data_IF_278367214901
#
_entry.id   IF_278367214901
#
_cell.length_a   1.000
_cell.length_b   1.000
_cell.length_c   1.000
_cell.angle_alpha   90.00
_cell.angle_beta   90.00
_cell.angle_gamma   90.00
#
_symmetry.space_group_name_H-M   'P 1'
#
loop_
_entity.id
_entity.type
_entity.pdbx_description
1 polymer ?
#
# COMPACT_ATOMS: atom_id res chain seq x y z
N UNK A 1 13.64 -21.93 10.70
CA UNK A 1 13.51 -20.63 9.49
C UNK A 1 14.10 -19.82 9.66
N UNK A 2 15.61 -19.60 9.32
CA UNK A 2 16.36 -18.61 9.39
C UNK A 2 15.37 -17.26 8.47
N UNK A 3 14.65 -16.45 8.73
CA UNK A 3 13.79 -15.52 8.05
C UNK A 3 15.16 -14.37 7.90
N UNK A 4 15.73 -14.10 7.03
CA UNK A 4 16.73 -13.14 6.96
C UNK A 4 15.85 -11.24 6.70
N UNK A 5 16.52 -10.40 7.19
CA UNK A 5 16.30 -9.13 7.10
C UNK A 5 15.36 -8.45 6.21
N UNK A 6 15.62 -8.54 5.34
CA UNK A 6 14.90 -8.18 3.97
C UNK A 6 13.78 -8.90 3.63
N UNK A 7 13.83 -10.06 4.13
CA UNK A 7 12.23 -10.78 3.86
C UNK A 7 11.67 -10.60 4.83
N UNK A 8 11.96 -10.38 6.64
CA UNK A 8 11.03 -9.82 7.52
C UNK A 8 10.58 -8.11 6.97
N UNK A 9 11.51 -7.51 6.34
CA UNK A 9 11.02 -6.10 6.30
C UNK A 9 10.06 -6.45 5.26
N UNK A 10 10.38 -7.12 3.93
CA UNK A 10 9.02 -7.13 2.87
C UNK A 10 7.88 -7.67 3.90
N UNK A 11 7.80 -8.53 4.29
CA UNK A 11 6.63 -8.96 5.02
C UNK A 11 5.73 -8.01 5.64
N UNK A 12 6.84 -7.51 7.09
CA UNK A 12 6.28 -6.36 7.89
C UNK A 12 5.14 -5.23 6.66
N UNK A 13 5.85 -4.72 5.33
CA UNK A 13 4.77 -3.43 4.07
C UNK A 13 4.12 -4.82 3.59
N UNK A 14 3.69 -5.72 3.62
CA UNK A 14 2.77 -6.51 2.77
C UNK A 14 1.45 -6.13 2.90
N UNK A 15 0.93 -5.55 1.45
CA UNK A 15 -0.47 -5.31 1.51
C UNK A 15 -1.34 -3.90 2.74
N UNK A 16 -0.48 -3.15 3.45
CA UNK A 16 -0.99 -2.13 4.28
C UNK A 16 -1.68 -1.15 3.37
N UNK A 17 -1.31 -0.96 2.24
CA UNK A 17 -2.70 -0.06 1.32
C UNK A 17 -3.90 -0.91 1.13
N UNK A 18 -4.15 -2.09 1.11
CA UNK A 18 -5.43 -2.47 0.93
C UNK A 18 -6.57 -3.18 2.29
N UNK A 19 -5.50 -2.49 3.20
CA UNK A 19 -6.23 -2.85 4.95
C UNK A 19 -7.23 -1.22 5.35
N UNK A 20 -8.28 -1.81 5.73
CA UNK A 20 -9.37 -0.55 6.22
C UNK A 20 -8.42 0.35 7.03
N UNK A 21 -8.68 1.77 7.15
CA UNK A 21 -8.03 3.22 7.59
C UNK A 21 -8.22 2.40 9.30
N UNK A 22 -9.51 2.01 9.81
CA UNK A 22 -9.53 1.32 11.30
C UNK A 22 -8.78 0.36 11.51
N UNK A 23 -8.60 -0.51 10.68
CA UNK A 23 -7.20 -1.67 10.63
C UNK A 23 -6.24 -1.35 11.19
N UNK A 24 -6.00 -0.06 10.18
CA UNK A 24 -4.24 0.13 10.40
C UNK A 24 -3.92 1.00 11.57
N UNK A 25 -5.46 1.31 12.55
CA UNK A 25 -5.33 2.12 13.46
C UNK A 25 -4.88 1.46 15.00
N UNK A 26 -6.09 0.50 14.91
CA UNK A 26 -6.00 -0.78 15.58
C UNK A 26 -5.00 -1.56 15.65
N UNK A 27 -4.14 -1.76 14.72
CA UNK A 27 -3.04 -2.63 14.60
C UNK A 27 -1.76 -1.85 14.51
N UNK A 28 -1.73 -0.40 14.57
CA UNK A 28 -0.87 0.24 14.96
C UNK A 28 -0.63 0.20 16.41
N UNK A 29 -1.64 0.70 17.51
CA UNK A 29 -1.66 0.74 18.54
C UNK A 29 -1.68 -0.32 19.22
N UNK A 30 -2.14 -1.66 18.82
CA UNK A 30 -1.45 -3.36 19.32
C UNK A 30 -0.16 -3.57 19.15
N UNK A 31 0.46 -3.47 18.44
CA UNK A 31 1.73 -3.75 18.22
C UNK A 31 2.42 -2.52 18.55
N UNK A 32 2.42 -1.71 19.11
CA UNK A 32 2.92 -0.86 20.15
C UNK A 32 2.62 -1.06 21.37
N UNK A 33 1.66 -1.18 21.72
CA UNK A 33 1.91 -2.10 23.24
C UNK A 33 2.75 -3.58 23.49
N UNK A 34 2.59 -4.02 22.31
CA UNK A 34 3.46 -5.32 22.17
C UNK A 34 5.13 -5.39 21.70
N UNK A 35 5.31 -4.08 21.19
CA UNK A 35 6.88 -4.03 21.40
C UNK A 35 6.87 -3.20 23.09
N UNK A 36 5.82 -2.44 23.67
CA UNK A 36 6.33 -1.72 24.72
C UNK A 36 7.24 -2.44 25.74
N UNK A 37 6.33 -4.03 25.65
CA UNK A 37 6.07 -5.61 26.58
C UNK A 37 7.78 -5.68 26.56
N UNK A 38 8.19 -5.54 25.35
CA UNK A 38 9.47 -6.23 24.77
C UNK A 38 10.46 -5.79 25.77
N UNK A 39 10.53 -4.47 26.31
CA UNK A 39 11.62 -4.08 27.51
C UNK A 39 11.10 -4.80 28.60
N UNK A 40 10.40 -5.72 29.10
CA UNK A 40 10.28 -6.86 30.36
C UNK A 40 11.00 -7.80 29.87
N UNK A 41 11.71 -8.12 28.57
CA UNK A 41 12.56 -8.95 28.63
C UNK A 41 13.88 -9.09 28.29
N UNK A 42 14.61 -9.73 29.16
CA UNK A 42 16.34 -9.18 29.09
C UNK A 42 16.80 -9.62 28.29
N UNK A 43 16.13 -10.90 27.37
CA UNK A 43 17.00 -11.78 26.48
C UNK A 43 16.26 -11.10 24.93
N UNK A 44 15.27 -10.63 24.83
CA UNK A 44 15.15 -9.90 23.61
C UNK A 44 15.93 -8.62 23.67
N UNK A 45 16.65 -9.06 21.78
CA UNK A 45 16.94 -7.29 21.13
C UNK A 45 16.03 -7.20 20.02
N UNK A 46 17.03 -5.85 19.94
CA UNK A 46 16.43 -5.41 18.23
C UNK A 46 16.65 -6.33 16.94
N UNK A 47 18.14 -6.94 17.54
CA UNK A 47 18.42 -8.10 16.53
C UNK A 47 17.69 -9.03 16.45
N UNK A 48 16.74 -9.55 17.36
CA UNK A 48 15.58 -10.67 17.51
C UNK A 48 14.91 -10.67 16.28
N UNK A 49 14.76 -11.58 15.62
CA UNK A 49 13.65 -11.94 14.37
C UNK A 49 12.47 -11.18 14.40
N UNK A 50 11.71 -11.73 15.47
CA UNK A 50 10.26 -11.43 15.85
C UNK A 50 10.29 -9.96 16.52
N UNK A 51 11.45 -9.52 17.10
CA UNK A 51 11.78 -7.80 17.74
C UNK A 51 11.59 -7.12 16.34
N UNK A 52 12.29 -7.25 15.50
CA UNK A 52 13.00 -6.64 14.56
C UNK A 52 11.57 -6.91 13.42
N UNK A 53 11.07 -8.16 13.02
CA UNK A 53 10.13 -7.74 12.21
C UNK A 53 8.46 -6.97 12.91
N UNK A 54 8.42 -6.83 14.10
CA UNK A 54 7.67 -6.22 14.71
C UNK A 54 7.74 -4.87 14.61
N UNK A 55 8.99 -4.24 14.91
CA UNK A 55 9.20 -2.69 14.66
C UNK A 55 9.13 -3.08 13.11
N UNK A 56 9.92 -3.02 12.10
CA UNK A 56 9.67 -3.58 10.58
C UNK A 56 7.88 -2.69 10.29
N UNK A 57 7.31 -3.84 10.87
CA UNK A 57 5.53 -3.49 10.79
C UNK A 57 4.92 -2.48 11.39
N UNK A 58 5.81 -1.73 12.61
CA UNK A 58 5.53 -0.27 13.29
C UNK A 58 5.48 0.74 12.15
N UNK A 59 6.99 0.54 11.43
CA UNK A 59 7.40 1.65 10.96
C UNK A 59 5.99 1.93 9.46
N UNK A 60 6.00 0.55 9.17
CA UNK A 60 5.15 0.66 8.06
C UNK A 60 3.72 0.68 8.32
N UNK A 61 3.30 0.51 9.31
CA UNK A 61 1.88 0.90 9.43
C UNK A 61 1.62 2.78 9.75
N UNK A 62 3.17 2.61 10.58
CA UNK A 62 3.43 4.53 10.53
C UNK A 62 3.11 5.26 9.52
N UNK A 63 4.25 4.51 8.57
CA UNK A 63 3.90 5.20 7.26
C UNK A 63 2.87 5.05 6.25
N UNK A 64 2.16 4.24 6.40
CA UNK A 64 1.15 4.13 5.63
C UNK A 64 -0.37 4.85 6.31
N UNK A 65 -0.20 5.03 7.63
CA UNK A 65 -1.40 5.85 8.27
C UNK A 65 -1.20 7.29 8.28
N UNK A 66 0.02 7.76 8.20
CA UNK A 66 0.82 9.38 7.84
C UNK A 66 0.73 9.37 6.59
N UNK A 67 0.59 8.60 5.28
CA UNK A 67 0.53 8.30 3.90
C UNK A 67 -1.09 8.77 4.13
N UNK A 68 -1.88 8.06 4.59
CA UNK A 68 -3.54 8.51 4.30
C UNK A 68 -3.92 9.44 5.22
N UNK A 69 -3.33 10.07 6.18
CA UNK A 69 -3.32 11.79 6.99
C UNK A 69 -2.81 12.54 5.91
N UNK A 70 -1.84 12.19 5.22
CA UNK A 70 -1.05 13.21 4.07
C UNK A 70 -1.82 13.64 2.83
N UNK A 71 -2.80 12.11 2.44
CA UNK A 71 -3.52 12.51 1.36
C UNK A 71 -4.91 13.40 2.12
N UNK A 72 -5.22 13.28 3.05
CA UNK A 72 -6.28 14.32 3.95
C UNK A 72 -5.68 15.92 3.73
N UNK A 73 -4.49 15.94 3.31
CA UNK A 73 -4.05 17.72 3.55
C UNK A 73 -3.25 18.25 2.58
N UNK A 74 -2.32 17.22 2.24
CA UNK A 74 -0.93 18.35 1.02
C UNK A 74 -1.85 18.20 -0.33
N UNK A 75 -1.97 19.11 -1.06
CA UNK A 75 -1.82 19.72 -2.06
C UNK A 75 -2.98 19.63 -2.63
N UNK A 76 -4.35 19.14 -2.69
CA UNK A 76 -5.75 18.89 -3.87
C UNK A 76 -6.08 20.32 -3.30
N UNK A 77 -6.35 21.03 -3.86
CA UNK A 77 -6.90 22.36 -3.75
C UNK A 77 -8.71 22.07 -4.54
N UNK A 78 -9.08 21.18 -4.64
CA UNK A 78 -10.28 20.95 -5.02
C UNK A 78 -10.75 19.21 -5.47
N UNK A 79 -10.55 18.45 -4.17
CA UNK A 79 -11.12 17.18 -4.67
C UNK A 79 -11.37 16.68 -2.72
N UNK A 80 -13.37 17.37 -3.11
CA UNK A 80 -13.74 16.83 -1.43
C UNK A 80 -13.66 15.43 -1.66
N UNK A 81 -14.16 15.15 -0.41
CA UNK A 81 -14.04 13.56 -0.12
C UNK A 81 -15.03 12.79 -0.69
N UNK A 82 -15.79 13.56 -1.07
CA UNK A 82 -17.01 13.15 -1.67
C UNK A 82 -16.79 12.48 -3.38
N UNK A 83 -15.99 13.51 -3.61
CA UNK A 83 -15.17 13.42 -4.82
C UNK A 83 -14.54 12.54 -5.02
N UNK A 84 -13.45 11.85 -4.93
CA UNK A 84 -12.67 10.69 -4.11
C UNK A 84 -14.03 8.96 -3.85
N UNK A 85 -14.68 9.53 -3.40
CA UNK A 85 -15.96 8.81 -3.42
C UNK A 85 -16.95 8.39 -4.66
N UNK A 86 -16.80 9.15 -5.14
CA UNK A 86 -17.85 9.40 -6.06
C UNK A 86 -16.95 8.66 -7.40
N UNK A 87 -15.21 9.07 -7.71
CA UNK A 87 -14.81 8.31 -7.87
C UNK A 87 -14.88 7.01 -7.84
N UNK A 88 -14.45 6.25 -7.06
CA UNK A 88 -14.34 4.80 -6.45
C UNK A 88 -15.85 4.66 -6.79
N UNK A 89 -16.77 4.77 -6.43
CA UNK A 89 -17.88 4.48 -6.99
C UNK A 89 -18.82 3.90 -8.04
N UNK A 90 -17.99 4.81 -8.63
CA UNK A 90 -18.72 5.05 -10.35
C UNK A 90 -17.32 4.04 -11.01
N UNK A 91 -16.57 3.43 -10.29
CA UNK A 91 -15.75 2.57 -11.18
C UNK A 91 -15.80 1.05 -10.44
N UNK A 92 -15.40 0.09 -11.56
CA UNK A 92 -15.39 -1.11 -11.19
C UNK A 92 -13.82 -1.54 -11.30
N UNK A 93 -13.13 -2.21 -10.01
CA UNK A 93 -12.08 -2.68 -10.11
C UNK A 93 -11.73 -4.24 -10.81
N UNK A 94 -12.41 -4.64 -11.81
CA UNK A 94 -12.31 -5.57 -12.36
C UNK A 94 -12.11 -4.86 -13.93
N UNK A 95 -12.36 -4.10 -14.43
CA UNK A 95 -12.59 -2.65 -15.65
C UNK A 95 -10.83 -2.43 -15.45
N UNK A 96 -10.89 -2.31 -14.33
CA UNK A 96 -9.37 -0.76 -14.63
C UNK A 96 -8.14 -2.23 -14.27
N UNK A 97 -8.50 -3.49 -14.12
CA UNK A 97 -7.48 -4.62 -13.75
C UNK A 97 -7.50 -5.18 -15.53
N UNK A 98 -8.88 -5.37 -15.89
CA UNK A 98 -8.49 -5.72 -17.35
C UNK A 98 -6.84 -4.91 -18.16
N UNK A 99 -7.24 -3.32 -17.77
CA UNK A 99 -6.28 -2.39 -18.42
C UNK A 99 -4.71 -3.16 -18.73
N UNK A 100 -4.60 -3.90 -17.57
CA UNK A 100 -2.93 -4.54 -17.20
C UNK A 100 -2.83 -5.75 -17.28
N UNK A 101 -4.05 -6.58 -17.10
CA UNK A 101 -3.89 -7.76 -16.95
C UNK A 101 -4.67 -8.88 -17.32
N UNK A 102 -5.12 -9.99 -17.50
CA UNK A 102 -6.06 -10.91 -17.94
C UNK A 102 -7.20 -11.08 -16.22
N UNK A 103 -8.27 -10.74 -16.65
CA UNK A 103 -9.58 -10.80 -15.40
C UNK A 103 -10.29 -11.89 -15.74
N UNK A 104 -10.30 -12.87 -14.97
CA UNK A 104 -11.71 -14.31 -15.31
C UNK A 104 -12.70 -13.86 -14.23
N UNK A 105 -14.07 -13.89 -14.98
CA UNK A 105 -14.98 -14.53 -13.86
C UNK A 105 -15.28 -16.00 -13.68
N UNK A 106 -15.41 -16.35 -12.64
CA UNK A 106 -15.40 -18.11 -12.14
C UNK A 106 -16.32 -17.72 -11.23
N UNK A 107 -18.23 -18.18 -11.99
CA UNK A 107 -19.49 -18.08 -11.26
C UNK A 107 -19.24 -16.93 -10.75
N UNK A 108 -19.24 -16.62 -9.28
CA UNK A 108 -19.57 -15.23 -9.18
C UNK A 108 -18.47 -14.69 -8.40
N UNK A 109 -17.31 -15.06 -8.52
CA UNK A 109 -15.93 -14.76 -8.21
C UNK A 109 -15.03 -14.09 -9.04
N UNK A 110 -14.52 -12.80 -9.25
CA UNK A 110 -13.12 -12.56 -10.12
C UNK A 110 -12.06 -12.43 -9.89
N UNK A 111 -11.19 -12.80 -10.11
CA UNK A 111 -9.96 -13.20 -10.48
C UNK A 111 -9.48 -12.49 -11.78
N UNK A 112 -8.29 -12.80 -11.20
CA UNK A 112 -6.86 -11.90 -12.21
C UNK A 112 -5.47 -12.54 -11.97
N UNK A 113 -4.86 -12.55 -13.24
CA UNK A 113 -3.64 -12.92 -13.11
C UNK A 113 -2.43 -11.71 -12.82
N UNK A 114 -1.86 -12.01 -11.75
CA UNK A 114 -0.77 -11.04 -11.30
C UNK A 114 0.51 -10.87 -12.10
N UNK A 115 0.84 -9.76 -12.43
CA UNK A 115 1.87 -9.74 -13.02
C UNK A 115 3.12 -8.96 -12.21
N UNK A 116 2.78 -8.73 -11.10
CA UNK A 116 3.55 -8.05 -10.53
C UNK A 116 4.65 -8.80 -9.78
N UNK A 117 4.85 -9.67 -9.22
CA UNK A 117 5.94 -11.28 -8.80
C UNK A 117 6.30 -12.03 -9.53
N UNK A 118 6.42 -11.53 -11.40
CA UNK A 118 6.60 -11.96 -12.12
C UNK A 118 5.75 -12.92 -12.93
N UNK A 119 6.06 -14.12 -13.91
CA UNK A 119 5.28 -14.86 -14.49
C UNK A 119 4.43 -15.89 -13.73
N UNK A 120 2.73 -15.42 -13.49
CA UNK A 120 2.08 -16.62 -13.29
C UNK A 120 1.23 -17.19 -13.95
N UNK A 121 1.25 -18.87 -13.45
CA UNK A 121 0.52 -19.94 -14.40
C UNK A 121 -0.82 -19.78 -13.85
N UNK A 122 -1.18 -19.51 -12.92
CA UNK A 122 -2.89 -19.81 -12.33
C UNK A 122 -3.05 -18.08 -11.70
N UNK A 123 -4.25 -17.90 -12.58
CA UNK A 123 -4.94 -16.60 -11.54
C UNK A 123 -4.54 -16.59 -10.22
N UNK A 124 -3.78 -16.05 -9.18
CA UNK A 124 -3.41 -15.85 -8.07
C UNK A 124 -4.02 -14.35 -7.07
N UNK A 125 -4.53 -13.88 -8.41
CA UNK A 125 -5.22 -12.01 -8.08
C UNK A 125 -7.01 -12.59 -7.85
N UNK A 126 -7.53 -12.22 -6.36
CA UNK A 126 -9.05 -12.23 -5.98
C UNK A 126 -9.66 -10.79 -6.27
N UNK A 127 -10.27 -10.44 -6.21
CA UNK A 127 -11.33 -9.36 -6.59
C UNK A 127 -12.55 -9.66 -5.70
N UNK A 128 -12.97 -8.88 -4.86
CA UNK A 128 -14.23 -8.50 -3.77
C UNK A 128 -13.72 -7.25 -3.15
N UNK A 129 -15.39 -6.77 -2.97
CA UNK A 129 -15.74 -5.58 -2.36
C UNK A 129 -15.14 -4.34 -3.07
N UNK A 130 -14.95 -4.41 -4.64
CA UNK A 130 -13.94 -3.26 -5.78
C UNK A 130 -12.85 -3.07 -4.91
N UNK A 131 -12.47 -4.26 -4.38
CA UNK A 131 -10.67 -4.49 -4.39
C UNK A 131 -10.11 -5.36 -4.54
N UNK A 132 -8.66 -5.52 -5.10
CA UNK A 132 -8.02 -6.73 -5.79
C UNK A 132 -6.79 -6.60 -4.81
N UNK A 133 -6.58 -8.18 -4.73
CA UNK A 133 -5.84 -8.73 -3.41
C UNK A 133 -5.20 -9.82 -4.23
N UNK A 134 -3.51 -10.32 -4.56
CA UNK A 134 -3.03 -10.86 -5.29
C UNK A 134 -2.61 -12.42 -3.23
N UNK A 135 -2.91 -13.46 -3.68
CA UNK A 135 -2.19 -14.01 -2.50
C UNK A 135 -0.88 -14.47 -2.26
N UNK A 136 0.08 -14.18 -3.20
CA UNK A 136 1.07 -14.69 -3.71
C UNK A 136 2.11 -13.39 -2.71
N UNK A 137 1.96 -12.49 -4.02
CA UNK A 137 2.55 -11.08 -3.11
C UNK A 137 1.96 -10.18 -2.55
N UNK A 138 0.90 -10.43 -1.95
CA UNK A 138 -0.15 -9.68 -1.22
C UNK A 138 0.07 -8.00 -1.82
N UNK A 139 0.40 -7.76 -2.78
CA UNK A 139 -0.21 -6.64 -3.88
C UNK A 139 -1.72 -6.31 -3.89
N UNK A 140 -2.26 -5.41 -4.06
CA UNK A 140 -3.75 -5.00 -4.04
C UNK A 140 -3.55 -4.06 -3.71
N UNK A 141 -5.33 -3.89 -3.30
CA UNK A 141 -5.85 -2.26 -3.34
C UNK A 141 -7.12 -2.26 -3.46
N UNK A 142 -7.40 -0.65 -3.71
CA UNK A 142 -8.45 0.41 -4.30
C UNK A 142 -8.08 0.32 -5.78
N UNK A 143 -8.88 0.73 -6.47
CA UNK A 143 -9.15 1.20 -8.08
C UNK A 143 -7.38 2.73 -8.34
N UNK A 144 -7.47 3.40 -7.16
CA UNK A 144 -6.00 4.13 -7.13
C UNK A 144 -4.80 3.12 -6.83
N UNK A 145 -4.48 2.18 -6.21
CA UNK A 145 -3.32 1.45 -5.71
C UNK A 145 -3.50 0.56 -6.86
N UNK A 146 -4.06 -0.04 -7.28
CA UNK A 146 -4.37 -0.83 -8.87
C UNK A 146 -3.13 -0.04 -9.68
N UNK A 147 -3.38 1.37 -10.16
CA UNK A 147 -3.07 2.29 -10.83
C UNK A 147 -1.93 2.68 -10.92
N UNK A 148 -1.43 3.06 -9.72
CA UNK A 148 0.05 3.44 -8.80
C UNK A 148 0.29 2.14 -9.00
N UNK A 149 0.48 0.81 -8.24
CA UNK A 149 1.00 0.15 -8.23
C UNK A 149 1.67 -0.44 -10.24
N UNK A 150 0.60 -0.67 -10.69
CA UNK A 150 0.75 -0.82 -12.56
C UNK A 150 1.78 0.10 -13.32
N UNK A 151 1.24 1.40 -13.06
CA UNK A 151 1.53 2.70 -13.65
C UNK A 151 3.28 3.21 -12.93
N UNK A 152 3.57 2.77 -11.53
CA UNK A 152 4.17 3.52 -11.28
C UNK A 152 4.25 4.93 -10.86
N UNK A 153 2.73 5.54 -10.94
CA UNK A 153 2.67 6.58 -10.79
C UNK A 153 2.26 7.23 -9.20
N UNK A 154 2.21 8.43 -9.16
CA UNK A 154 1.97 9.19 -7.41
C UNK A 154 -0.10 8.98 -7.30
N UNK A 155 -0.09 9.01 -6.40
CA UNK A 155 -2.04 9.08 -6.12
C UNK A 155 -2.66 10.21 -6.94
N UNK A 156 -1.49 11.26 -6.97
CA UNK A 156 -2.68 12.68 -7.71
C UNK A 156 -2.65 12.37 -9.28
N UNK A 157 -0.99 11.62 -9.74
CA UNK A 157 -1.48 11.19 -11.02
C UNK A 157 -2.36 9.93 -11.53
N UNK A 158 -2.81 9.28 -10.54
CA UNK A 158 -3.81 7.87 -10.79
C UNK A 158 -5.20 9.10 -10.60
N UNK A 159 -5.63 9.42 -9.40
CA UNK A 159 -6.24 10.27 -9.62
C UNK A 159 -7.04 11.05 -10.73
N UNK A 160 -5.77 11.60 -11.56
CA UNK A 160 -5.83 12.50 -12.39
C UNK A 160 -6.15 11.74 -14.07
N UNK A 161 -5.75 10.77 -13.91
CA UNK A 161 -6.11 9.44 -15.00
C UNK A 161 -7.52 9.22 -14.87
N UNK A 162 -7.95 8.31 -13.81
CA UNK A 162 -9.56 7.77 -13.09
C UNK A 162 -10.40 8.88 -13.64
N UNK A 163 -10.10 10.07 -13.20
CA UNK A 163 -11.32 11.30 -13.31
C UNK A 163 -11.38 11.45 -14.50
N UNK A 164 -10.60 11.04 -15.51
CA UNK A 164 -10.29 11.83 -17.08
C UNK A 164 -11.20 10.29 -18.12
N UNK A 165 -10.74 9.10 -17.61
CA UNK A 165 -11.73 7.95 -17.63
C UNK A 165 -13.01 8.34 -17.63
N UNK A 166 -13.60 8.83 -16.40
CA UNK A 166 -14.72 9.02 -16.50
C UNK A 166 -15.40 10.43 -16.32
N UNK A 167 -15.01 10.95 -17.23
CA UNK A 167 -15.14 12.47 -17.43
C UNK A 167 -15.52 13.61 -16.43
N UNK A 168 -14.83 13.12 -15.28
CA UNK A 168 -14.90 14.28 -13.81
C UNK A 168 -13.41 15.07 -14.32
N UNK A 169 -13.92 16.14 -14.22
CA UNK A 169 -12.84 17.68 -13.82
C UNK A 169 -12.10 18.05 -12.75
N UNK A 170 -11.12 17.38 -12.25
CA UNK A 170 -10.67 17.50 -11.17
C UNK A 170 -9.99 19.06 -10.83
N UNK A 171 -9.95 19.50 -11.77
CA UNK A 171 -9.10 21.09 -11.66
C UNK A 171 -7.69 20.94 -11.20
N UNK A 172 -6.71 21.96 -11.50
CA UNK A 172 -5.25 22.11 -11.64
C UNK A 172 -5.00 21.43 -10.46
N UNK A 173 -4.14 19.47 -9.91
CA UNK A 173 -3.85 19.30 -9.39
C UNK A 173 -2.36 19.85 -8.81
N UNK A 174 -2.12 20.48 -8.14
CA UNK A 174 -1.06 20.64 -7.38
C UNK A 174 -0.50 19.70 -6.99
N UNK A 175 0.74 19.51 -7.91
CA UNK A 175 1.34 18.44 -7.63
C UNK A 175 2.07 17.07 -8.38
N UNK A 176 1.90 17.75 -9.71
CA UNK A 176 2.34 17.21 -10.93
C UNK A 176 3.75 18.06 -11.40
N UNK A 177 4.58 17.77 -10.01
CA UNK A 177 5.93 18.66 -10.51
C UNK A 177 7.10 16.98 -10.50
N UNK A 178 7.40 16.95 -11.61
CA UNK A 178 8.54 15.90 -12.47
C UNK A 178 8.76 14.31 -12.21
N UNK A 179 8.43 13.43 -12.97
CA UNK A 179 8.09 11.81 -12.59
C UNK A 179 8.49 11.29 -11.41
N UNK A 180 7.52 10.68 -11.04
CA UNK A 180 8.31 9.58 -9.90
C UNK A 180 9.52 9.10 -10.41
N UNK A 181 10.35 10.01 -9.45
CA UNK A 181 11.92 9.35 -9.35
C UNK A 181 12.07 8.58 -8.24
N UNK A 182 10.95 7.40 -7.58
CA UNK A 182 11.10 6.36 -6.73
C UNK A 182 12.19 5.63 -6.77
N UNK A 183 13.53 6.53 -6.18
CA UNK A 183 14.82 5.70 -5.50
C UNK A 183 14.16 4.46 -4.48
N UNK A 184 13.87 3.25 -5.71
CA UNK A 184 14.76 2.11 -5.06
C UNK A 184 16.00 1.89 -5.09
N UNK A 185 16.72 2.76 -4.41
CA UNK A 185 17.92 2.56 -4.90
C UNK A 185 18.56 1.88 -3.17
N UNK A 186 18.50 0.57 -3.69
CA UNK A 186 20.03 0.07 -2.46
C UNK A 186 20.80 0.95 -2.37
N UNK A 187 21.39 0.98 -0.68
CA UNK A 187 22.21 1.76 -0.60
C UNK A 187 21.16 2.95 0.39
N UNK A 188 22.06 3.11 1.77
CA UNK A 188 21.98 4.18 2.30
C UNK A 188 20.88 4.48 3.55
N UNK A 189 20.59 3.12 4.76
CA UNK A 189 20.65 3.80 6.02
C UNK A 189 21.86 2.90 6.61
N UNK A 190 22.32 4.02 7.09
CA UNK A 190 23.70 4.49 7.69
C UNK A 190 23.94 6.03 7.92
N UNK A 191 23.50 6.43 9.05
CA UNK A 191 24.06 7.33 9.77
C UNK A 191 22.97 8.22 10.55
N UNK A 192 23.46 7.63 12.00
CA UNK A 192 23.06 8.68 13.22
C UNK A 192 21.34 8.44 13.89
N UNK A 193 21.44 7.18 14.36
CA UNK A 193 20.78 6.94 16.24
C UNK A 193 22.04 7.66 17.16
N UNK A 194 22.51 8.80 16.65
CA UNK A 194 22.26 9.96 18.13
C UNK A 194 21.07 10.06 19.23
N UNK A 195 21.17 9.03 20.39
CA UNK A 195 21.30 9.79 21.66
C UNK A 195 20.32 9.87 21.87
N UNK A 196 19.87 8.11 23.06
CA UNK A 196 18.73 8.35 24.29
C UNK A 196 19.63 7.85 25.48
N UNK A 197 20.17 8.74 26.26
CA UNK A 197 20.32 8.76 28.10
C UNK A 197 19.26 8.57 28.55
#
# INVERSE_FOLDING_TARGET
MDFDRASLKYMAQANLRGKPTEWLVFHFQHLQDELQKVKDYEHLTPDDPYVYYGLCSLDALVNEVQRRRRLSYAGITNTNRETIEAIKSSLKIEDILEWYTEVFLHQRNWTYRCTLHGPDNHPSGSIKDNRAHCFVCDQGGDVFDVVQLFERVSLPQAMAKLARHIGINLGPIKGGGEGYKGNFTKSQYNRKATGWY
#
